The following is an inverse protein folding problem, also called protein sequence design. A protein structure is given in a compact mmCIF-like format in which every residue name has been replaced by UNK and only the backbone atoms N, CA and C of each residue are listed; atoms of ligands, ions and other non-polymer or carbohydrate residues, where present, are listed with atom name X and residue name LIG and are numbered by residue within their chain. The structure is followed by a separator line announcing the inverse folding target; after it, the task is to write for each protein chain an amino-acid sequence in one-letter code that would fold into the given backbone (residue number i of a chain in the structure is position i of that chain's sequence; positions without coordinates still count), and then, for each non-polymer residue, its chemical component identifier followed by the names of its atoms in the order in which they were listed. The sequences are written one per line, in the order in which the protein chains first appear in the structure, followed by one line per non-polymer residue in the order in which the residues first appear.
data_IF_641086585811
#
_entry.id   IF_641086585811
#
_cell.length_a   1.000
_cell.length_b   1.000
_cell.length_c   1.000
_cell.angle_alpha   90.00
_cell.angle_beta   90.00
_cell.angle_gamma   90.00
#
_symmetry.space_group_name_H-M   'P 1'
#
loop_
_entity.id
_entity.type
_entity.pdbx_description
1 polymer ?
#
# COMPACT_ATOMS: atom_id res chain seq x y z
N UNK A 1 -0.62 -0.72 18.72
CA UNK A 1 -0.91 0.29 17.72
C UNK A 1 -2.38 0.12 17.70
N UNK A 2 -2.76 1.71 17.30
CA UNK A 2 -4.02 1.92 17.06
C UNK A 2 -3.94 2.20 15.20
N UNK A 3 -4.90 2.43 14.17
CA UNK A 3 -4.51 3.11 13.09
C UNK A 3 -3.91 1.82 12.18
N UNK A 4 -3.16 2.02 11.22
CA UNK A 4 -2.73 1.59 10.19
C UNK A 4 -0.95 0.93 9.89
N UNK A 5 -0.27 1.87 11.47
CA UNK A 5 0.66 1.96 11.94
C UNK A 5 1.79 0.85 11.96
N UNK A 6 0.78 -0.41 11.82
CA UNK A 6 1.25 -2.04 12.11
C UNK A 6 2.01 -2.25 10.67
N UNK A 7 1.34 -1.76 9.84
CA UNK A 7 2.17 -2.02 8.52
C UNK A 7 3.45 -1.31 8.06
N UNK A 8 3.84 -0.22 8.80
CA UNK A 8 4.58 0.08 9.18
C UNK A 8 6.17 -0.40 9.73
N UNK A 9 5.75 -1.54 10.67
CA UNK A 9 6.27 -2.29 11.73
C UNK A 9 6.36 -3.06 11.17
N UNK A 10 5.50 -4.29 10.29
CA UNK A 10 5.62 -5.27 9.24
C UNK A 10 6.68 -5.32 8.28
N UNK A 11 7.09 -3.96 7.31
CA UNK A 11 8.31 -3.91 6.73
C UNK A 11 9.61 -3.97 7.47
N UNK A 12 9.61 -3.24 8.90
CA UNK A 12 10.39 -2.84 9.43
C UNK A 12 11.16 -4.73 9.64
N UNK A 13 9.94 -5.29 10.60
CA UNK A 13 10.59 -6.60 10.78
C UNK A 13 10.78 -7.84 9.83
N UNK A 14 9.99 -7.82 8.36
CA UNK A 14 10.25 -8.25 7.20
C UNK A 14 11.83 -8.25 6.78
N UNK A 15 12.06 -7.12 7.16
CA UNK A 15 13.60 -6.58 6.17
C UNK A 15 14.72 -7.22 7.20
N UNK A 16 14.36 -7.34 8.04
CA UNK A 16 15.47 -8.75 9.03
C UNK A 16 15.47 -9.73 8.40
N UNK A 17 14.67 -10.06 7.34
CA UNK A 17 15.10 -11.57 6.86
C UNK A 17 14.28 -12.25 7.51
N UNK A 18 13.35 -12.58 8.85
CA UNK A 18 11.91 -13.21 9.70
C UNK A 18 10.83 -12.99 8.55
N UNK A 19 9.77 -14.29 8.64
CA UNK A 19 8.60 -14.26 8.28
C UNK A 19 7.85 -13.97 10.01
N UNK A 20 6.84 -13.47 9.80
CA UNK A 20 5.59 -13.34 10.52
C UNK A 20 5.65 -15.16 11.73
N UNK A 21 6.05 -16.39 10.92
CA UNK A 21 5.47 -17.48 11.65
C UNK A 21 6.45 -18.31 11.15
N UNK A 22 7.05 -19.25 11.24
CA UNK A 22 7.70 -20.74 10.93
C UNK A 22 7.22 -21.60 9.93
N UNK A 23 7.70 -22.32 9.90
CA UNK A 23 7.60 -23.63 9.00
C UNK A 23 6.50 -24.30 9.82
N UNK A 24 6.50 -24.47 10.85
CA UNK A 24 5.58 -25.02 12.44
C UNK A 24 4.87 -24.18 13.21
N UNK A 25 4.44 -22.72 12.16
CA UNK A 25 3.32 -21.87 12.52
C UNK A 25 3.67 -21.18 13.54
N UNK A 26 4.88 -21.61 14.54
CA UNK A 26 5.40 -20.22 15.61
C UNK A 26 5.10 -19.45 15.28
N UNK A 27 4.86 -18.26 16.38
CA UNK A 27 4.78 -16.46 15.95
C UNK A 27 6.23 -16.11 16.00
N UNK A 28 7.06 -15.27 15.65
CA UNK A 28 8.24 -15.26 15.61
C UNK A 28 8.31 -13.59 15.50
N UNK A 29 7.30 -12.78 16.14
CA UNK A 29 7.23 -11.62 16.69
C UNK A 29 8.17 -11.18 17.56
N UNK A 30 8.41 -12.07 18.76
CA UNK A 30 9.10 -11.24 19.99
C UNK A 30 10.63 -12.28 20.18
N UNK A 31 10.83 -12.71 18.87
CA UNK A 31 12.02 -12.81 18.26
C UNK A 31 12.83 -12.08 18.58
N UNK A 32 14.61 -11.69 18.36
CA UNK A 32 15.26 -10.58 18.38
C UNK A 32 15.37 -9.71 17.65
N UNK A 33 14.91 -9.59 16.62
CA UNK A 33 14.56 -9.03 15.27
C UNK A 33 13.48 -8.63 15.39
N UNK A 34 12.38 -9.26 16.21
CA UNK A 34 11.04 -8.50 16.54
C UNK A 34 10.94 -6.98 17.25
N UNK A 35 11.95 -7.76 18.28
CA UNK A 35 12.47 -6.72 19.49
C UNK A 35 13.36 -5.65 19.26
N UNK A 36 14.00 -5.69 17.61
CA UNK A 36 14.47 -4.60 17.24
C UNK A 36 13.86 -3.88 16.39
N UNK A 37 13.64 -4.49 15.51
CA UNK A 37 11.97 -4.02 14.53
C UNK A 37 10.81 -2.37 15.13
N UNK A 38 10.73 -3.35 16.11
CA UNK A 38 10.17 -2.60 17.54
C UNK A 38 10.51 -1.71 18.02
N UNK A 39 11.86 -1.68 18.31
CA UNK A 39 12.88 0.00 18.55
C UNK A 39 13.28 0.66 18.09
N UNK A 40 13.62 0.45 16.63
CA UNK A 40 13.47 0.94 15.65
C UNK A 40 12.35 1.80 14.69
N UNK A 41 10.93 1.06 14.98
CA UNK A 41 9.78 2.03 15.04
C UNK A 41 9.18 3.21 15.82
N UNK A 42 9.80 2.82 17.25
CA UNK A 42 9.87 3.75 18.14
C UNK A 42 10.45 4.66 18.37
N UNK A 43 11.20 4.47 17.44
CA UNK A 43 12.83 5.23 17.02
C UNK A 43 12.40 6.44 15.94
N UNK A 44 11.58 6.30 14.99
CA UNK A 44 10.88 6.34 14.05
C UNK A 44 9.60 7.28 14.30
N UNK A 45 9.02 6.95 15.71
CA UNK A 45 8.04 7.67 16.17
C UNK A 45 7.84 8.72 16.81
N UNK A 46 9.09 9.19 16.93
CA UNK A 46 9.70 10.32 18.30
C UNK A 46 9.28 11.36 16.88
N UNK A 47 9.54 11.09 15.84
CA UNK A 47 9.61 12.21 14.44
C UNK A 47 8.29 11.72 13.81
N UNK A 48 7.29 11.22 14.18
CA UNK A 48 6.18 10.91 13.42
C UNK A 48 4.83 12.35 14.32
N UNK A 49 4.02 13.03 13.34
CA UNK A 49 3.04 13.79 13.95
C UNK A 49 1.91 12.69 14.71
N UNK A 50 2.05 13.54 16.20
CA UNK A 50 1.36 12.73 17.48
C UNK A 50 0.35 11.85 17.33
N UNK A 51 -0.37 12.43 16.40
CA UNK A 51 -1.60 12.01 15.48
C UNK A 51 -1.80 10.69 15.04
N UNK A 52 -0.49 10.79 14.39
CA UNK A 52 -0.21 9.65 12.97
C UNK A 52 -0.01 8.32 14.00
N UNK A 53 -0.62 8.00 15.12
CA UNK A 53 -1.00 6.64 15.79
C UNK A 53 -2.38 6.71 15.01
N UNK A 54 -3.40 7.52 15.40
CA UNK A 54 -4.91 7.17 14.99
C UNK A 54 -5.11 7.03 13.62
N UNK A 55 -4.44 7.57 12.65
CA UNK A 55 -4.34 8.26 11.09
C UNK A 55 -4.76 6.28 10.27
N UNK A 56 -5.58 6.96 9.20
CA UNK A 56 -5.90 6.07 8.00
C UNK A 56 -5.82 6.94 6.76
N UNK A 57 -5.99 6.63 5.52
CA UNK A 57 -6.06 7.43 4.42
C UNK A 57 -6.95 8.90 4.41
N UNK A 58 -7.90 9.05 4.65
CA UNK A 58 -8.28 9.78 5.40
C UNK A 58 -8.04 11.04 5.96
N UNK A 59 -6.92 10.94 6.86
CA UNK A 59 -6.11 12.13 7.27
C UNK A 59 -4.74 11.81 6.94
N UNK A 60 -4.41 10.64 6.78
CA UNK A 60 -2.95 10.85 6.31
C UNK A 60 -2.76 11.75 4.71
N UNK A 61 -4.00 11.11 3.74
CA UNK A 61 -3.55 11.82 2.22
C UNK A 61 -3.60 13.25 2.40
N UNK A 62 -4.20 14.18 2.95
CA UNK A 62 -4.39 15.70 2.94
C UNK A 62 -3.41 15.77 3.87
N UNK A 63 -2.93 14.88 4.82
CA UNK A 63 -1.84 15.76 5.65
C UNK A 63 -0.48 15.88 5.22
N UNK A 64 -0.32 14.85 4.42
CA UNK A 64 1.04 14.51 3.41
C UNK A 64 0.77 15.24 2.28
N UNK A 65 -0.15 15.21 1.44
CA UNK A 65 -0.55 16.14 0.33
C UNK A 65 -0.67 17.34 0.11
N UNK A 66 -0.67 18.29 1.18
CA UNK A 66 -0.61 19.51 1.86
C UNK A 66 0.57 20.25 2.78
N UNK A 67 1.79 19.15 2.51
CA UNK A 67 2.89 19.34 2.50
C UNK A 67 3.48 19.29 4.02
N UNK A 68 3.18 18.77 4.82
CA UNK A 68 3.37 18.97 6.45
C UNK A 68 3.65 17.27 6.75
N UNK A 69 4.57 16.64 5.99
CA UNK A 69 5.20 15.16 5.76
C UNK A 69 6.16 15.69 5.18
N UNK A 70 7.44 15.03 5.35
CA UNK A 70 8.51 14.71 4.54
C UNK A 70 8.36 13.36 3.71
N UNK A 71 7.66 12.61 4.27
CA UNK A 71 7.77 10.70 3.79
C UNK A 71 6.34 10.45 4.23
N UNK A 72 5.73 9.56 3.67
CA UNK A 72 5.02 8.68 4.10
C UNK A 72 5.27 7.48 3.76
N UNK A 73 4.80 6.50 4.24
CA UNK A 73 4.40 5.36 3.80
C UNK A 73 3.15 4.70 3.75
N UNK A 74 2.94 4.67 2.50
CA UNK A 74 1.03 4.12 1.97
C UNK A 74 1.28 3.65 0.96
N UNK A 75 -0.01 3.22 0.41
CA UNK A 75 -0.26 1.79 -0.94
C UNK A 75 -0.29 2.83 -2.54
N UNK A 76 0.41 2.50 -3.40
CA UNK A 76 0.47 3.66 -4.27
C UNK A 76 -0.37 4.09 -4.65
N UNK A 77 -1.70 3.86 -4.10
CA UNK A 77 -2.85 5.12 -4.88
C UNK A 77 -2.70 6.25 -4.31
N UNK A 78 -1.80 6.39 -3.46
CA UNK A 78 -1.40 7.95 -2.77
C UNK A 78 -0.94 8.46 -3.32
N UNK A 79 -0.32 8.25 -4.90
CA UNK A 79 0.35 9.18 -5.83
C UNK A 79 -0.62 10.14 -6.94
N UNK A 80 -1.66 9.09 -6.76
CA UNK A 80 -3.39 10.19 -7.14
C UNK A 80 -3.28 11.15 -6.23
N UNK A 81 -3.48 11.47 -5.08
CA UNK A 81 -3.97 12.18 -4.00
C UNK A 81 -2.45 13.36 -4.38
N UNK A 82 -1.65 13.16 -3.88
CA UNK A 82 -0.23 13.89 -3.81
C UNK A 82 0.69 14.39 -4.97
N UNK A 83 -0.46 13.98 -6.49
CA UNK A 83 -0.17 14.78 -7.34
C UNK A 83 -0.98 15.39 -8.08
N UNK A 84 -2.21 15.64 -7.28
CA UNK A 84 -3.45 16.40 -7.77
C UNK A 84 -3.43 17.51 -7.87
N UNK A 85 -3.63 17.57 -9.29
CA UNK A 85 -3.71 19.48 -9.50
C UNK A 85 -4.63 20.64 -8.48
N UNK A 86 -5.49 19.99 -7.91
CA UNK A 86 -6.05 20.72 -7.31
C UNK A 86 -5.98 20.24 -5.67
N UNK A 87 -5.61 19.34 -5.12
CA UNK A 87 -5.59 18.93 -3.86
C UNK A 87 -4.06 18.49 -3.32
N UNK A 88 -3.55 18.52 -3.93
CA UNK A 88 -1.96 18.39 -3.13
C UNK A 88 -0.73 19.81 -3.27
N UNK A 89 -0.42 20.02 -2.82
CA UNK A 89 0.81 21.11 -2.23
C UNK A 89 2.43 20.98 -2.75
N UNK A 90 2.06 19.47 -2.72
CA UNK A 90 3.05 18.62 -3.22
C UNK A 90 3.50 18.01 -4.22
N UNK A 91 2.12 18.34 -5.22
CA UNK A 91 2.33 18.19 -6.72
C UNK A 91 4.07 18.40 -7.47
N UNK A 92 4.34 17.23 -8.04
CA UNK A 92 6.08 17.80 -8.93
C UNK A 92 6.77 17.29 -8.06
N UNK A 93 6.64 17.57 -6.98
CA UNK A 93 7.63 16.99 -5.57
C UNK A 93 7.97 16.03 -4.84
N UNK A 94 7.05 14.77 -5.72
CA UNK A 94 7.14 13.68 -4.70
C UNK A 94 8.64 12.72 -5.79
N UNK A 95 8.91 11.96 -4.36
CA UNK A 95 10.07 10.79 -5.26
C UNK A 95 9.62 9.50 -4.63
N UNK A 96 9.23 8.29 -5.83
CA UNK A 96 8.93 7.45 -4.88
C UNK A 96 9.73 6.17 -5.28
N UNK A 97 10.18 5.27 -3.94
CA UNK A 97 11.11 4.72 -3.85
C UNK A 97 10.52 3.37 -3.62
N UNK A 98 11.42 2.30 -3.66
CA UNK A 98 11.11 0.99 -2.49
C UNK A 98 11.23 1.06 -1.45
N UNK A 99 10.73 0.57 -0.21
CA UNK A 99 10.50 0.33 0.87
C UNK A 99 11.75 0.35 1.54
N UNK A 100 12.58 0.56 2.32
CA UNK A 100 14.25 0.50 3.05
C UNK A 100 14.10 -0.94 3.88
N UNK A 101 15.73 -0.96 3.52
CA UNK A 101 15.82 -2.54 3.94
C UNK A 101 16.61 -2.26 5.13
N UNK A 102 17.33 -3.89 5.65
CA UNK A 102 18.05 -4.05 6.24
C UNK A 102 19.44 -5.06 5.70
N UNK A 103 20.51 -4.51 6.34
CA UNK A 103 21.89 -5.14 5.72
C UNK A 103 21.69 -6.76 6.56
N UNK A 104 21.73 -7.92 6.40
CA UNK A 104 21.46 -9.41 7.45
C UNK A 104 22.69 -10.18 6.04
N UNK A 105 23.86 -10.38 6.93
CA UNK A 105 25.21 -11.43 6.69
C UNK A 105 25.69 -11.17 5.16
N UNK A 106 25.59 -9.32 4.87
CA UNK A 106 26.58 -8.97 3.93
C UNK A 106 25.47 -8.32 2.92
N UNK A 107 24.07 -8.93 2.73
CA UNK A 107 23.07 -8.87 1.88
C UNK A 107 22.04 -7.92 2.36
N UNK A 108 21.31 -7.25 1.65
CA UNK A 108 20.18 -5.91 1.38
C UNK A 108 19.23 -6.96 1.36
N UNK A 109 18.27 -7.04 2.34
CA UNK A 109 17.21 -7.19 2.31
C UNK A 109 15.62 -6.42 2.18
N UNK A 110 15.36 -5.82 1.34
CA UNK A 110 14.34 -4.93 1.14
C UNK A 110 12.53 -6.03 1.45
N UNK A 111 12.35 -6.05 1.71
CA UNK A 111 11.12 -6.07 1.81
C UNK A 111 9.59 -5.69 2.33
N UNK A 112 8.36 -5.77 1.10
CA UNK A 112 6.67 -5.10 1.24
C UNK A 112 6.12 -6.06 1.71
N UNK A 113 5.45 -5.54 2.50
CA UNK A 113 4.31 -6.51 3.03
C UNK A 113 3.30 -6.37 2.13
N UNK A 114 2.27 -7.17 1.67
CA UNK A 114 1.12 -6.83 1.28
C UNK A 114 0.26 -6.69 2.57
N UNK A 115 -0.30 -5.47 2.70
CA UNK A 115 -1.11 -5.07 3.64
C UNK A 115 -2.78 -5.26 3.60
N UNK A 116 -2.79 -6.10 2.40
CA UNK A 116 -4.47 -6.60 2.24
C UNK A 116 -4.85 -6.54 0.44
N UNK A 117 -6.03 -7.35 0.42
CA UNK A 117 -6.38 -7.30 -0.96
C UNK A 117 -7.33 -7.63 -0.81
N UNK A 118 -8.63 -7.02 -1.79
CA UNK A 118 -10.09 -7.07 -1.90
C UNK A 118 -9.98 -8.10 -3.05
N UNK A 119 -11.28 -9.13 -2.90
CA UNK A 119 -11.37 -9.98 -3.80
C UNK A 119 -12.49 -10.08 -3.79
N UNK A 120 -13.09 -10.64 -5.09
CA UNK A 120 -14.82 -10.38 -5.45
C UNK A 120 -15.00 -11.76 -4.83
N UNK A 121 -15.84 -11.94 -3.74
CA UNK A 121 -16.71 -13.58 -3.17
C UNK A 121 -18.08 -13.61 -3.60
N UNK A 122 -18.29 -14.50 -4.07
CA UNK A 122 -19.99 -14.97 -4.08
C UNK A 122 -20.52 -15.57 -3.08
N UNK A 123 -21.29 -15.07 -2.28
CA UNK A 123 -21.69 -16.05 -1.23
C UNK A 123 -22.24 -17.29 -1.08
N UNK A 124 -22.35 -18.24 -0.58
CA UNK A 124 -22.95 -19.74 -0.91
C UNK A 124 -24.13 -19.83 -0.78
N UNK A 125 -24.85 -18.52 0.28
CA UNK A 125 -26.36 -18.72 0.46
C UNK A 125 -27.02 -17.97 -1.31
N UNK A 126 -26.38 -17.39 -1.65
CA UNK A 126 -27.21 -16.43 -2.87
C UNK A 126 -28.17 -17.49 -3.32
N UNK A 127 -29.26 -16.79 -3.76
CA UNK A 127 -29.78 -17.29 -4.54
C UNK A 127 -29.73 -16.83 -5.95
N UNK A 128 -28.75 -16.17 -6.12
CA UNK A 128 -28.35 -15.90 -7.75
C UNK A 128 -26.69 -15.62 -8.09
N UNK A 129 -26.18 -17.36 -7.82
CA UNK A 129 -24.57 -17.18 -7.33
C UNK A 129 -24.09 -17.04 -9.02
N UNK A 130 -24.76 -17.65 -9.97
CA UNK A 130 -24.46 -17.71 -11.18
C UNK A 130 -24.32 -15.76 -11.64
N UNK A 131 -24.99 -14.86 -11.47
CA UNK A 131 -25.15 -13.07 -12.04
C UNK A 131 -24.37 -12.88 -11.05
N UNK A 132 -24.18 -13.79 -9.66
CA UNK A 132 -22.49 -12.94 -8.96
C UNK A 132 -21.77 -13.12 -9.12
N UNK A 133 -20.78 -14.06 -9.81
CA UNK A 133 -20.22 -14.76 -10.32
C UNK A 133 -20.14 -13.79 -12.10
N UNK A 134 -21.10 -13.97 -12.48
CA UNK A 134 -20.51 -12.84 -14.07
C UNK A 134 -20.08 -11.80 -13.69
N UNK A 135 -21.00 -11.15 -12.49
CA UNK A 135 -20.58 -9.96 -12.32
C UNK A 135 -19.01 -9.28 -11.80
N UNK A 136 -19.24 -10.46 -11.03
CA UNK A 136 -17.32 -10.49 -10.38
C UNK A 136 -16.04 -10.16 -11.81
N UNK A 137 -16.65 -11.58 -12.23
CA UNK A 137 -15.45 -11.75 -13.60
C UNK A 137 -15.56 -10.10 -14.78
N UNK A 138 -16.62 -9.81 -14.85
CA UNK A 138 -17.13 -8.36 -15.37
C UNK A 138 -15.89 -7.48 -14.83
N UNK A 139 -16.09 -7.62 -13.06
CA UNK A 139 -15.44 -6.25 -12.87
C UNK A 139 -14.16 -6.60 -12.74
N UNK A 140 -13.46 -7.30 -12.95
CA UNK A 140 -12.10 -8.38 -12.66
C UNK A 140 -12.11 -8.45 -14.09
N UNK A 141 -12.03 -8.20 -15.08
CA UNK A 141 -11.94 -8.01 -16.84
C UNK A 141 -10.63 -7.53 -17.03
N UNK A 142 -9.87 -7.78 -18.13
CA UNK A 142 -9.28 -6.97 -18.39
C UNK A 142 -9.20 -5.61 -18.61
N UNK A 143 -10.41 -5.43 -19.48
CA UNK A 143 -10.65 -4.04 -19.87
C UNK A 143 -11.76 -2.98 -18.69
N UNK A 144 -12.59 -3.66 -17.95
CA UNK A 144 -13.13 -3.14 -16.55
C UNK A 144 -11.94 -2.76 -15.54
N UNK A 145 -11.24 -3.76 -15.20
CA UNK A 145 -10.15 -3.25 -14.51
C UNK A 145 -8.99 -2.28 -15.05
N UNK A 146 -8.35 -2.25 -15.90
CA UNK A 146 -8.03 -0.88 -16.63
C UNK A 146 -8.42 0.25 -16.17
N UNK A 147 -9.80 0.28 -16.74
CA UNK A 147 -10.57 1.54 -16.29
C UNK A 147 -10.71 1.97 -15.00
N UNK A 148 -10.98 1.15 -13.91
CA UNK A 148 -11.11 1.21 -13.27
C UNK A 148 -9.79 1.86 -12.28
N UNK A 149 -8.53 1.17 -12.62
CA UNK A 149 -7.46 1.71 -11.78
C UNK A 149 -7.37 3.23 -12.25
N UNK A 150 -7.38 3.27 -13.52
CA UNK A 150 -6.66 4.95 -14.50
C UNK A 150 -7.98 5.61 -13.86
N UNK A 151 -9.00 4.76 -13.42
CA UNK A 151 -10.60 6.30 -12.93
C UNK A 151 -9.44 6.86 -11.65
N UNK A 152 -10.02 8.55 -12.11
CA UNK A 152 -9.40 9.39 -10.81
C UNK A 152 -9.65 9.57 -9.30
N UNK A 153 -10.91 8.90 -9.51
CA UNK A 153 -11.22 8.48 -8.25
C UNK A 153 -10.97 7.29 -7.91
N UNK A 154 -10.22 6.37 -8.20
CA UNK A 154 -9.70 5.12 -7.23
C UNK A 154 -8.31 5.45 -7.25
N UNK A 155 -8.33 4.10 -6.27
CA UNK A 155 -7.61 3.95 -4.91
C UNK A 155 -6.83 2.46 -5.49
N UNK A 156 -7.65 1.89 -6.67
CA UNK A 156 -6.71 0.42 -7.08
C UNK A 156 -5.70 0.35 -7.44
N UNK A 157 -5.15 -0.84 -7.20
CA UNK A 157 -3.99 -1.29 -7.80
C UNK A 157 -3.62 -1.96 -9.20
N UNK A 158 -2.75 -2.03 -9.60
CA UNK A 158 -2.43 -3.29 -10.87
C UNK A 158 -2.70 -4.62 -10.29
N UNK A 159 -4.14 -4.92 -10.30
CA UNK A 159 -3.82 -6.85 -9.84
C UNK A 159 -3.70 -7.71 -10.92
N UNK A 160 -3.28 -7.21 -12.26
CA UNK A 160 -3.23 -8.26 -13.88
C UNK A 160 -2.00 -7.37 -14.48
N UNK A 161 -1.15 -8.57 -14.82
CA UNK A 161 -0.03 -8.52 -16.15
C UNK A 161 -0.13 -7.10 -16.58
N UNK A 162 -1.07 -7.21 -17.57
CA UNK A 162 -1.85 -6.00 -18.71
C UNK A 162 -2.23 -5.15 -17.60
N UNK A 163 -2.40 -4.84 -16.53
CA UNK A 163 -1.91 -3.38 -16.22
C UNK A 163 -0.83 -2.53 -16.15
N UNK A 164 0.26 -3.23 -16.12
CA UNK A 164 1.52 -2.86 -16.19
C UNK A 164 2.01 -2.35 -17.95
N UNK A 165 1.25 -2.53 -18.96
CA UNK A 165 1.29 -2.30 -20.17
C UNK A 165 1.22 -1.01 -20.38
N UNK A 166 2.50 -0.47 -21.23
CA UNK A 166 2.53 1.13 -21.27
C UNK A 166 1.41 1.48 -21.85
N UNK A 167 1.23 1.10 -22.78
CA UNK A 167 -0.04 0.89 -24.09
C UNK A 167 -1.45 1.78 -23.38
N UNK A 168 -1.20 1.32 -22.30
CA UNK A 168 -3.07 1.64 -21.46
C UNK A 168 -2.56 2.52 -20.53
N UNK A 169 -1.50 2.08 -19.62
CA UNK A 169 -1.30 2.60 -17.56
C UNK A 169 -0.78 3.64 -18.16
N UNK A 170 0.09 3.82 -18.99
CA UNK A 170 1.10 5.70 -19.04
C UNK A 170 0.07 6.48 -19.48
N UNK A 171 -0.14 6.47 -20.78
CA UNK A 171 -0.95 7.73 -21.32
C UNK A 171 -2.28 7.97 -20.85
N UNK A 172 -2.78 7.42 -20.36
CA UNK A 172 -4.48 7.91 -20.02
C UNK A 172 -3.79 8.64 -18.11
N UNK A 173 -2.69 8.13 -17.29
CA UNK A 173 -2.30 8.56 -15.75
C UNK A 173 -1.69 10.12 -16.69
N UNK A 174 -1.06 10.34 -17.72
CA UNK A 174 -0.15 11.39 -18.26
C UNK A 174 -1.12 12.16 -18.37
N UNK A 175 -2.97 12.09 -19.38
CA UNK A 175 -3.41 13.01 -19.97
C UNK A 175 -4.32 13.64 -18.29
N UNK A 176 -4.49 12.30 -17.48
CA UNK A 176 -5.35 12.89 -16.41
C UNK A 176 -5.00 13.39 -15.36
N UNK A 177 -3.32 14.14 -15.74
CA UNK A 177 -2.52 14.83 -14.64
C UNK A 177 -2.77 16.49 -14.87
N UNK A 178 -2.97 16.57 -16.32
CA UNK A 178 -3.41 17.93 -17.29
C UNK A 178 -4.25 18.70 -17.00
#
# INVERSE_FOLDING_TARGET
MRGRNYVNWMHRFLSKGKLYFDDEMNPQINSPEGIEATKEFLAAYKHMDPAATGWDSAQLLPHYGGGRAFNTIHFAGTANFAESPQKAKTRGKNVYCVMPGTMVNGKLIQRTNNAGAFAYGVNNFSKHKEVAYLVAQWLASPKIGTEIIQHRASFFEPVRKIHFQEDGFRKEMEEHYN
#
